data_IF_246280247332
#
_entry.id   IF_246280247332
#
_cell.length_a   1.000
_cell.length_b   1.000
_cell.length_c   1.000
_cell.angle_alpha   90.00
_cell.angle_beta   90.00
_cell.angle_gamma   90.00
#
_symmetry.space_group_name_H-M   'P 1'
#
loop_
_entity.id
_entity.type
_entity.pdbx_description
1 polymer ?
#
# COMPACT_ATOMS: atom_id res chain seq x y z
N UNK A 1 -8.05 -26.45 -7.84
CA UNK A 1 -8.97 -25.63 -8.07
C UNK A 1 -8.63 -24.26 -7.28
N UNK A 2 -8.16 -23.47 -7.84
CA UNK A 2 -8.52 -22.18 -6.58
C UNK A 2 -8.79 -20.76 -7.84
N UNK A 3 -9.55 -19.88 -7.26
CA UNK A 3 -10.86 -18.71 -7.96
C UNK A 3 -10.28 -17.86 -7.27
N UNK A 4 -9.82 -16.96 -8.07
CA UNK A 4 -9.73 -15.31 -7.34
C UNK A 4 -10.27 -14.34 -8.30
N UNK A 5 -11.25 -13.61 -7.27
CA UNK A 5 -11.98 -12.44 -8.26
C UNK A 5 -11.47 -11.25 -7.37
N UNK A 6 -11.06 -9.92 -8.53
CA UNK A 6 -11.15 -8.64 -7.57
C UNK A 6 -10.30 -8.84 -6.33
N UNK A 7 -8.74 -9.24 -6.52
CA UNK A 7 -7.97 -9.30 -5.19
C UNK A 7 -7.56 -8.31 -5.12
N UNK A 8 -7.13 -7.43 -4.13
CA UNK A 8 -7.03 -6.12 -4.01
C UNK A 8 -6.06 -6.13 -2.34
N UNK A 9 -4.94 -5.53 -2.13
CA UNK A 9 -4.23 -4.85 -1.50
C UNK A 9 -3.45 -4.01 -1.18
N UNK A 10 -3.70 -3.04 0.04
CA UNK A 10 -3.45 -1.87 0.20
C UNK A 10 -2.97 -1.56 1.41
N UNK A 11 -1.80 -0.62 1.47
CA UNK A 11 -1.18 -0.89 2.94
C UNK A 11 -0.82 0.79 2.86
N UNK A 12 -0.39 0.99 3.85
CA UNK A 12 -0.21 2.46 4.37
C UNK A 12 1.01 3.00 4.31
N UNK A 13 2.02 3.46 3.50
CA UNK A 13 3.34 3.67 3.78
C UNK A 13 3.37 4.81 4.46
N UNK A 14 4.59 4.83 4.66
CA UNK A 14 4.90 6.33 5.99
C UNK A 14 5.39 7.40 4.52
N UNK A 15 4.79 8.50 4.39
CA UNK A 15 5.54 9.22 3.37
C UNK A 15 6.69 10.09 4.11
N UNK A 16 7.87 10.00 3.40
CA UNK A 16 9.01 10.71 3.96
C UNK A 16 9.28 12.34 2.87
N UNK A 17 8.61 12.96 3.81
CA UNK A 17 9.45 14.49 3.29
C UNK A 17 10.58 15.13 3.93
N UNK A 18 10.92 14.96 2.15
CA UNK A 18 12.47 15.54 2.27
C UNK A 18 12.79 17.35 3.07
N UNK A 19 13.64 16.84 3.68
CA UNK A 19 14.09 18.20 4.07
C UNK A 19 14.43 18.74 5.66
N UNK A 20 15.35 19.59 6.10
CA UNK A 20 15.77 20.04 7.41
C UNK A 20 14.51 20.94 8.38
N UNK A 21 13.37 21.48 7.70
CA UNK A 21 12.57 21.99 7.85
C UNK A 21 11.22 20.92 8.46
N UNK A 22 11.55 19.80 8.06
CA UNK A 22 10.58 18.21 8.65
C UNK A 22 11.26 18.28 9.97
N UNK A 23 12.00 18.08 10.06
CA UNK A 23 12.78 17.80 11.62
C UNK A 23 11.57 18.36 13.32
N UNK A 24 11.56 19.44 12.85
CA UNK A 24 10.59 20.49 14.16
C UNK A 24 8.92 20.03 13.54
N UNK A 25 8.86 19.67 12.57
CA UNK A 25 7.10 19.27 12.44
C UNK A 25 7.27 17.53 12.14
N UNK A 26 7.89 16.84 12.15
CA UNK A 26 7.86 15.69 12.84
C UNK A 26 7.41 15.09 13.54
N UNK A 27 7.25 15.85 15.00
CA UNK A 27 6.66 15.45 16.34
C UNK A 27 5.44 15.92 15.68
N UNK A 28 4.04 16.25 14.88
CA UNK A 28 2.64 16.62 14.99
C UNK A 28 2.23 16.14 13.80
N UNK A 29 2.59 16.02 12.75
CA UNK A 29 1.87 15.44 11.75
C UNK A 29 2.28 14.10 11.01
N UNK A 30 2.48 12.47 11.21
CA UNK A 30 3.30 11.65 10.61
C UNK A 30 2.23 11.55 9.46
N UNK A 31 2.01 12.00 8.04
CA UNK A 31 1.72 11.58 7.16
C UNK A 31 1.97 10.08 6.40
N UNK A 32 0.48 8.96 6.16
CA UNK A 32 0.81 8.22 5.94
C UNK A 32 -0.16 8.80 4.46
N UNK A 33 0.57 7.73 3.03
CA UNK A 33 0.24 7.49 1.60
C UNK A 33 -0.26 5.77 1.83
N UNK A 34 -1.80 5.60 1.16
CA UNK A 34 -1.84 4.72 0.42
C UNK A 34 -1.11 3.93 -0.81
N UNK A 35 -0.59 2.71 -0.66
CA UNK A 35 0.21 2.05 -1.73
C UNK A 35 -1.11 0.85 -1.82
N UNK A 36 -1.65 0.84 -2.99
CA UNK A 36 -1.94 -0.54 -3.88
C UNK A 36 -0.71 -1.32 -4.22
N UNK A 37 -0.65 -2.49 -3.48
CA UNK A 37 0.25 -3.61 -3.78
C UNK A 37 -0.69 -4.81 -4.90
N UNK A 38 -1.96 -4.71 -4.41
CA UNK A 38 -2.31 -5.30 -5.50
C UNK A 38 -3.69 -4.71 -6.24
N UNK A 39 -4.05 -4.60 -7.48
CA UNK A 39 -4.97 -4.19 -8.18
C UNK A 39 -5.77 -4.80 -8.54
N UNK A 40 -7.06 -5.00 -8.27
CA UNK A 40 -8.98 -6.03 -8.30
C UNK A 40 -8.24 -7.01 -9.82
N UNK A 41 -7.02 -8.26 -9.67
CA UNK A 41 -6.35 -9.03 -10.61
C UNK A 41 -7.52 -9.97 -9.41
N UNK A 42 -7.87 -11.15 -10.87
CA UNK A 42 -8.71 -12.17 -11.35
C UNK A 42 -7.64 -13.34 -11.64
N UNK A 43 -7.99 -14.00 -11.21
CA UNK A 43 -7.19 -15.67 -11.72
C UNK A 43 -7.60 -17.00 -11.59
N UNK A 44 -7.79 -18.22 -11.85
CA UNK A 44 -7.57 -19.63 -11.51
C UNK A 44 -6.17 -20.03 -12.00
N UNK A 45 -6.31 -21.12 -10.67
CA UNK A 45 -5.34 -22.09 -10.69
C UNK A 45 -5.80 -23.28 -10.75
N UNK A 46 -5.59 -24.51 -11.99
CA UNK A 46 -6.44 -25.42 -12.17
C UNK A 46 -5.12 -26.07 -11.00
N UNK A 47 -5.92 -27.63 -10.75
CA UNK A 47 -4.83 -28.50 -10.73
C UNK A 47 -4.04 -29.18 -11.17
N UNK A 48 -2.66 -29.55 -10.72
CA UNK A 48 -1.62 -30.16 -11.02
C UNK A 48 -2.17 -31.76 -11.66
#
# INVERSE_FOLDING_TARGET
MIQVEGLSKRYRAAAKQPGLVGTLRHFVQRRTRAVDAVREVSFAIEPG
#
